data_IF_800412829153
#
_entry.id   IF_800412829153
#
_cell.length_a   1.000
_cell.length_b   1.000
_cell.length_c   1.000
_cell.angle_alpha   90.00
_cell.angle_beta   90.00
_cell.angle_gamma   90.00
#
_symmetry.space_group_name_H-M   'P 1'
#
loop_
_entity.id
_entity.type
_entity.pdbx_description
1 polymer ?
#
# COMPACT_ATOMS: atom_id res chain seq x y z
N UNK A 1 44.64 29.01 -71.22
CA UNK A 1 43.68 29.90 -71.82
C UNK A 1 42.27 28.53 -71.94
N UNK A 2 41.82 28.03 -70.34
CA UNK A 2 40.74 28.53 -69.71
C UNK A 2 39.52 27.97 -70.46
N UNK A 3 39.00 27.09 -70.14
CA UNK A 3 37.72 26.91 -70.04
C UNK A 3 36.85 25.85 -69.00
N UNK A 4 35.75 27.12 -67.82
CA UNK A 4 35.44 26.46 -67.23
C UNK A 4 34.61 25.44 -67.04
N UNK A 5 34.36 24.44 -65.92
CA UNK A 5 33.41 23.90 -65.99
C UNK A 5 32.79 23.80 -64.22
N UNK A 6 31.90 23.87 -64.17
CA UNK A 6 30.60 23.97 -63.24
C UNK A 6 30.88 22.66 -62.31
N UNK A 7 30.91 23.35 -61.27
CA UNK A 7 30.85 21.99 -59.82
C UNK A 7 29.75 22.23 -58.80
N UNK A 8 28.70 21.24 -59.38
CA UNK A 8 27.32 21.41 -58.69
C UNK A 8 27.55 20.56 -57.02
N UNK A 9 27.62 21.56 -55.95
CA UNK A 9 27.23 21.27 -54.69
C UNK A 9 26.39 20.30 -54.08
N UNK A 10 26.42 18.52 -54.07
CA UNK A 10 25.64 17.87 -53.30
C UNK A 10 25.81 18.21 -51.70
N UNK A 11 24.65 18.09 -50.92
CA UNK A 11 25.16 17.99 -49.59
C UNK A 11 25.27 16.99 -49.25
N UNK A 12 26.02 16.37 -48.01
CA UNK A 12 26.85 15.28 -47.80
C UNK A 12 25.34 14.36 -46.67
N UNK A 13 25.49 13.16 -46.93
CA UNK A 13 24.61 12.34 -46.51
C UNK A 13 24.57 11.87 -45.15
N UNK A 14 23.25 12.15 -44.41
CA UNK A 14 23.24 11.73 -43.09
C UNK A 14 23.21 10.45 -42.69
N UNK A 15 24.67 10.22 -42.11
CA UNK A 15 24.53 8.54 -41.44
C UNK A 15 23.36 8.46 -40.56
N UNK A 16 22.38 7.41 -40.21
CA UNK A 16 21.70 6.86 -38.87
C UNK A 16 22.54 6.36 -38.35
N UNK A 17 22.65 7.34 -37.15
CA UNK A 17 23.41 7.07 -36.02
C UNK A 17 22.19 8.03 -34.47
N UNK A 18 21.35 8.49 -34.79
CA UNK A 18 20.30 8.82 -33.49
C UNK A 18 20.09 7.41 -32.77
N UNK A 19 21.50 7.70 -31.96
CA UNK A 19 21.29 7.05 -30.82
C UNK A 19 19.94 7.12 -29.48
N UNK A 20 18.53 6.45 -29.37
CA UNK A 20 17.74 6.94 -28.58
C UNK A 20 19.09 6.56 -27.39
N UNK A 21 19.59 7.67 -26.51
CA UNK A 21 19.70 7.56 -25.23
C UNK A 21 18.26 7.47 -24.50
N UNK A 22 18.05 6.52 -24.19
CA UNK A 22 16.88 5.94 -22.80
C UNK A 22 17.95 6.25 -21.39
N UNK A 23 17.45 7.39 -20.70
CA UNK A 23 18.04 7.38 -19.50
C UNK A 23 17.73 5.82 -18.89
N UNK A 24 19.23 5.94 -18.37
CA UNK A 24 19.33 4.50 -17.53
C UNK A 24 18.28 4.07 -16.19
N UNK A 25 17.15 3.11 -16.60
CA UNK A 25 16.33 2.58 -16.34
C UNK A 25 17.08 2.22 -14.54
N UNK A 26 15.91 3.19 -13.72
CA UNK A 26 16.44 3.29 -12.04
C UNK A 26 16.71 1.99 -11.54
N UNK A 27 17.62 1.39 -11.10
CA UNK A 27 17.87 0.33 -9.86
C UNK A 27 16.93 0.06 -8.92
N UNK A 28 16.35 -1.21 -8.74
CA UNK A 28 15.20 -1.74 -8.11
C UNK A 28 16.64 -1.98 -6.70
N UNK A 29 16.04 -1.21 -5.60
CA UNK A 29 16.76 -1.26 -4.07
C UNK A 29 16.99 -2.43 -3.39
N UNK A 30 18.12 -3.48 -3.11
CA UNK A 30 18.21 -4.89 -3.10
C UNK A 30 17.40 -5.12 -1.61
N UNK A 31 17.28 -4.49 -1.27
CA UNK A 31 16.74 -5.01 0.91
C UNK A 31 14.64 -5.06 0.25
N UNK A 32 14.47 -4.47 -0.78
CA UNK A 32 13.14 -4.39 -1.36
C UNK A 32 12.75 -5.41 -1.89
N UNK A 33 13.71 -5.40 -3.29
CA UNK A 33 13.53 -6.63 -4.11
C UNK A 33 13.62 -7.86 -3.75
N UNK A 34 14.19 -8.23 -2.59
CA UNK A 34 14.64 -9.53 -2.08
C UNK A 34 13.19 -9.87 -1.11
N UNK A 35 12.41 -8.97 -0.59
CA UNK A 35 10.77 -9.12 0.17
C UNK A 35 10.61 -10.25 -0.63
N UNK A 36 9.22 -10.62 -0.25
CA UNK A 36 7.57 -11.97 -0.48
C UNK A 36 6.85 -11.14 -0.49
N UNK A 37 5.77 -11.54 -1.43
CA UNK A 37 4.72 -10.61 -1.39
C UNK A 37 4.00 -10.29 0.30
N UNK A 38 3.88 -11.64 0.71
CA UNK A 38 3.28 -11.94 2.33
C UNK A 38 3.93 -11.19 2.73
N UNK A 39 5.58 -10.83 3.08
CA UNK A 39 5.79 -9.73 3.78
C UNK A 39 5.82 -8.18 3.56
N UNK A 40 4.81 -7.87 2.45
CA UNK A 40 4.36 -6.55 2.09
C UNK A 40 2.70 -6.33 2.91
N UNK A 41 2.76 -5.05 2.62
CA UNK A 41 1.43 -4.38 2.87
C UNK A 41 1.38 -3.32 2.24
N UNK A 42 0.97 -3.11 1.22
CA UNK A 42 0.98 -2.35 0.07
C UNK A 42 0.10 -0.88 0.73
N UNK A 43 0.94 0.32 0.66
CA UNK A 43 -0.65 1.64 0.68
C UNK A 43 -0.32 2.19 -0.43
N UNK A 44 -1.61 2.16 -0.48
CA UNK A 44 -2.45 3.03 -2.35
C UNK A 44 -2.67 4.22 -1.67
N UNK A 45 -1.64 5.67 -2.03
CA UNK A 45 -2.50 7.12 -2.04
C UNK A 45 -2.80 7.49 -3.27
N UNK A 46 -3.14 8.71 -3.31
CA UNK A 46 -3.75 9.21 -4.30
C UNK A 46 -3.12 9.18 -5.52
N UNK A 47 -1.89 9.51 -5.77
CA UNK A 47 -1.14 9.65 -6.65
C UNK A 47 -1.18 8.21 -7.60
N UNK A 48 -1.45 7.52 -6.55
CA UNK A 48 -2.19 6.28 -7.71
C UNK A 48 -3.50 6.15 -8.63
N UNK A 49 -4.33 6.55 -7.55
CA UNK A 49 -5.71 6.92 -8.58
C UNK A 49 -5.47 7.94 -9.69
N UNK A 50 -4.74 9.02 -9.22
CA UNK A 50 -4.20 10.65 -10.13
C UNK A 50 -3.42 9.63 -11.40
N UNK A 51 -2.68 8.72 -11.51
CA UNK A 51 -2.36 8.05 -12.50
C UNK A 51 -2.69 7.05 -13.15
N UNK A 52 -3.89 6.44 -12.88
CA UNK A 52 -4.43 5.44 -13.25
C UNK A 52 -5.31 6.38 -14.05
N UNK A 53 -5.97 7.28 -13.81
CA UNK A 53 -7.20 7.99 -13.67
C UNK A 53 -6.75 9.41 -14.30
N UNK A 54 -5.70 10.16 -14.63
CA UNK A 54 -5.23 11.49 -15.15
C UNK A 54 -6.06 12.23 -15.01
N UNK A 55 -7.15 12.03 -16.00
CA UNK A 55 -8.34 13.07 -16.46
C UNK A 55 -9.74 13.07 -15.44
N UNK A 56 -9.55 13.13 -14.30
CA UNK A 56 -10.31 12.75 -13.13
C UNK A 56 -9.94 13.89 -12.35
N UNK A 57 -10.61 14.89 -12.23
CA UNK A 57 -10.18 15.68 -11.33
C UNK A 57 -10.42 15.25 -9.55
N UNK A 58 -11.00 14.86 -9.36
CA UNK A 58 -11.28 14.12 -8.14
C UNK A 58 -10.55 13.41 -7.67
N UNK A 59 -9.62 12.74 -8.27
CA UNK A 59 -8.50 12.03 -7.83
C UNK A 59 -7.12 12.25 -7.99
N UNK A 60 -7.15 13.86 -8.67
CA UNK A 60 -6.00 14.32 -8.25
C UNK A 60 -5.38 15.10 -7.16
N UNK A 61 -6.67 15.70 -6.25
CA UNK A 61 -6.17 16.36 -5.16
C UNK A 61 -7.22 16.21 -4.14
N UNK A 62 -7.39 16.52 -2.87
CA UNK A 62 -8.21 17.04 -2.31
C UNK A 62 -9.04 18.05 -2.34
N UNK A 63 -8.59 19.07 -3.25
CA UNK A 63 -9.46 20.14 -3.34
C UNK A 63 -10.10 19.48 -4.37
N UNK A 64 -9.84 18.80 -5.55
CA UNK A 64 -9.68 18.41 -6.64
C UNK A 64 -11.76 17.67 -6.32
N UNK A 65 -11.21 16.97 -5.14
CA UNK A 65 -12.48 15.97 -4.79
C UNK A 65 -13.68 16.93 -4.40
N UNK A 66 -13.08 18.02 -3.02
CA UNK A 66 -14.22 18.60 -2.93
C UNK A 66 -15.00 19.55 -3.59
N UNK A 67 -14.37 20.23 -4.46
CA UNK A 67 -14.77 20.94 -5.95
C UNK A 67 -15.89 20.13 -6.95
N UNK A 68 -15.60 19.03 -7.34
CA UNK A 68 -16.24 18.07 -8.03
C UNK A 68 -17.42 17.33 -6.67
N UNK A 69 -17.65 17.03 -5.30
CA UNK A 69 -18.40 17.08 -4.54
C UNK A 69 -19.89 18.25 -4.76
N UNK A 70 -18.82 19.88 -4.53
CA UNK A 70 -19.59 20.86 -4.89
C UNK A 70 -20.59 21.27 -6.42
N UNK A 71 -19.55 20.75 -7.47
CA UNK A 71 -20.30 20.78 -8.70
C UNK A 71 -21.45 19.67 -8.69
N UNK A 72 -21.48 18.81 -8.36
CA UNK A 72 -22.46 17.71 -8.12
C UNK A 72 -23.37 18.66 -7.08
N UNK A 73 -23.10 18.68 -6.33
CA UNK A 73 -24.26 19.18 -5.54
C UNK A 73 -24.94 20.03 -6.45
N UNK A 74 -24.48 21.12 -6.63
CA UNK A 74 -25.23 22.37 -8.04
C UNK A 74 -26.23 21.79 -9.11
N UNK A 75 -25.31 20.75 -9.37
CA UNK A 75 -26.10 20.19 -10.34
C UNK A 75 -27.28 19.18 -10.30
N UNK A 76 -27.66 18.75 -8.84
CA UNK A 76 -28.29 17.95 -8.59
C UNK A 76 -29.65 19.52 -7.46
N UNK A 77 -29.44 20.41 -8.29
CA UNK A 77 -29.84 21.73 -7.17
C UNK A 77 -30.44 21.45 -5.27
N UNK A 78 -28.97 20.92 -4.77
CA UNK A 78 -28.86 20.74 -3.57
C UNK A 78 -28.53 21.97 -2.72
N UNK A 79 -28.13 23.40 -3.33
CA UNK A 79 -27.24 24.21 -3.05
C UNK A 79 -28.21 25.60 -3.39
N UNK A 80 -28.31 26.39 -2.72
CA UNK A 80 -28.91 27.61 -2.67
C UNK A 80 -28.07 28.71 -3.80
N UNK A 81 -27.94 29.54 -4.31
CA UNK A 81 -27.04 30.63 -4.89
C UNK A 81 -25.96 31.28 -4.43
N UNK A 82 -26.71 31.48 -3.00
CA UNK A 82 -25.79 32.22 -2.06
C UNK A 82 -24.68 30.89 -1.59
N UNK A 83 -25.45 30.25 -1.26
CA UNK A 83 -24.27 28.76 -0.42
C UNK A 83 -23.46 28.20 -1.31
N UNK A 84 -23.80 28.04 -3.01
CA UNK A 84 -22.94 27.90 -3.68
C UNK A 84 -21.75 28.86 -3.67
N UNK A 85 -22.29 29.66 -4.13
CA UNK A 85 -20.83 30.93 -4.22
C UNK A 85 -19.97 31.16 -3.05
N UNK A 86 -20.28 31.10 -1.40
CA UNK A 86 -20.02 30.75 -0.66
C UNK A 86 -18.98 29.51 -0.33
N UNK A 87 -19.33 28.19 -1.15
CA UNK A 87 -18.67 27.28 -1.08
C UNK A 87 -17.43 27.48 -2.13
N UNK A 88 -17.76 27.90 -3.35
CA UNK A 88 -17.15 27.91 -4.48
C UNK A 88 -15.97 29.20 -3.88
N UNK A 89 -16.07 30.43 -2.70
CA UNK A 89 -15.27 31.33 -2.38
C UNK A 89 -14.53 30.60 -1.80
N UNK A 90 -14.63 29.88 -0.27
CA UNK A 90 -13.89 29.22 0.43
C UNK A 90 -12.95 28.22 -0.37
N UNK A 91 -12.89 27.85 -1.03
CA UNK A 91 -12.50 26.53 -1.81
C UNK A 91 -11.25 27.44 -2.69
N UNK A 92 -11.39 28.47 -3.31
CA UNK A 92 -10.22 29.46 -3.98
C UNK A 92 -9.82 29.58 -3.31
N UNK A 93 -9.69 30.54 -1.85
CA UNK A 93 -9.50 30.91 -1.22
C UNK A 93 -8.05 29.68 -0.49
N UNK A 94 -8.35 28.75 -1.08
CA UNK A 94 -7.57 27.80 -0.07
C UNK A 94 -7.77 27.80 1.51
N UNK A 95 -9.12 27.93 2.25
CA UNK A 95 -9.74 28.14 3.46
C UNK A 95 -9.65 26.99 4.06
N UNK A 96 -8.85 26.36 4.93
CA UNK A 96 -9.09 25.29 5.56
C UNK A 96 -9.95 24.12 5.19
N UNK A 97 -9.34 23.45 3.87
CA UNK A 97 -9.84 22.57 3.44
C UNK A 97 -11.15 21.69 3.51
N UNK A 98 -10.59 21.52 4.89
CA UNK A 98 -11.08 19.79 6.16
C UNK A 98 -12.55 20.81 6.27
N UNK A 99 -12.21 22.06 7.06
CA UNK A 99 -14.12 22.43 7.18
C UNK A 99 -14.92 23.01 6.43
N UNK A 100 -14.40 23.04 5.32
CA UNK A 100 -15.38 23.45 3.97
C UNK A 100 -15.53 21.72 3.16
N UNK A 101 -14.80 21.00 3.76
CA UNK A 101 -15.63 19.30 3.19
C UNK A 101 -16.54 18.52 4.33
N UNK A 102 -15.91 19.31 5.69
CA UNK A 102 -17.14 19.03 6.70
C UNK A 102 -18.75 19.74 6.78
N UNK A 103 -18.45 20.93 6.57
CA UNK A 103 -19.82 21.76 6.20
C UNK A 103 -20.59 21.34 4.86
N UNK A 104 -19.55 21.01 3.97
CA UNK A 104 -20.40 20.75 2.37
C UNK A 104 -21.04 19.38 3.14
N UNK A 105 -20.46 18.34 3.82
CA UNK A 105 -21.15 17.03 4.20
C UNK A 105 -22.26 16.99 4.65
N UNK A 106 -22.23 18.14 5.96
CA UNK A 106 -23.11 18.36 6.89
C UNK A 106 -24.80 18.77 6.10
N UNK A 107 -24.62 19.79 5.15
CA UNK A 107 -25.21 20.32 4.11
C UNK A 107 -25.80 18.73 3.29
N UNK A 108 -25.47 18.02 2.97
CA UNK A 108 -25.94 17.40 1.57
C UNK A 108 -26.04 15.76 2.88
N UNK A 109 -25.72 15.95 3.97
CA UNK A 109 -26.58 14.98 5.23
C UNK A 109 -26.99 15.26 6.20
N UNK A 110 -28.45 16.13 5.39
CA UNK A 110 -29.22 16.64 6.80
C UNK A 110 -29.07 15.52 7.43
N UNK A 111 -29.16 15.84 9.05
CA UNK A 111 -30.11 14.10 10.24
C UNK A 111 -31.42 14.01 9.53
N UNK A 112 -32.01 13.44 8.70
CA UNK A 112 -33.09 12.87 8.42
C UNK A 112 -33.19 11.08 9.51
N UNK A 113 -34.02 10.40 9.24
CA UNK A 113 -33.98 9.31 10.28
C UNK A 113 -33.59 8.22 9.06
N UNK A 114 -33.25 8.97 7.74
CA UNK A 114 -33.21 7.46 6.74
C UNK A 114 -31.84 7.53 6.64
N UNK A 115 -31.09 6.71 6.98
CA UNK A 115 -29.30 6.68 6.89
C UNK A 115 -29.00 6.38 5.58
N UNK A 116 -29.63 5.52 4.52
CA UNK A 116 -29.44 4.63 3.29
C UNK A 116 -29.56 5.50 2.44
N UNK A 117 -29.84 7.08 2.57
CA UNK A 117 -30.40 7.60 1.27
C UNK A 117 -29.51 9.31 1.70
N UNK A 118 -28.58 9.83 2.21
CA UNK A 118 -28.24 11.11 1.92
C UNK A 118 -27.71 11.72 0.39
N UNK A 119 -28.09 12.66 0.41
CA UNK A 119 -27.97 13.09 -1.10
C UNK A 119 -26.03 13.42 -1.12
N UNK A 120 -24.99 13.29 0.28
CA UNK A 120 -23.76 13.23 -0.21
C UNK A 120 -23.28 11.72 -0.71
N UNK A 121 -24.44 10.44 -0.85
CA UNK A 121 -24.50 9.60 -1.38
C UNK A 121 -24.36 9.58 -3.03
N UNK A 122 -25.35 10.35 -3.53
CA UNK A 122 -25.87 10.78 -4.98
C UNK A 122 -24.23 11.36 -5.60
N UNK A 123 -23.83 12.54 -5.01
CA UNK A 123 -22.94 13.30 -4.86
C UNK A 123 -21.74 12.52 -5.18
N UNK A 124 -21.47 11.62 -4.98
CA UNK A 124 -20.28 10.69 -4.62
C UNK A 124 -20.50 9.56 -5.53
N UNK A 125 -21.48 9.47 -5.70
CA UNK A 125 -22.11 8.36 -6.97
C UNK A 125 -21.61 8.67 -8.16
N UNK A 126 -22.40 10.36 -8.47
CA UNK A 126 -21.66 11.10 -9.77
C UNK A 126 -20.46 11.43 -10.25
N UNK A 127 -20.15 11.99 -8.77
CA UNK A 127 -17.93 12.19 -8.95
C UNK A 127 -17.06 10.47 -9.44
N UNK A 128 -17.84 9.82 -8.95
CA UNK A 128 -16.78 8.22 -9.14
C UNK A 128 -17.82 7.21 -10.52
N UNK A 129 -18.74 7.77 -10.77
CA UNK A 129 -19.36 7.07 -11.62
C UNK A 129 -18.54 7.31 -13.25
N UNK A 130 -18.67 5.70 -13.68
CA UNK A 130 -18.29 5.30 -14.79
C UNK A 130 -16.38 5.42 -14.61
N UNK A 131 -15.80 5.01 -13.27
CA UNK A 131 -14.29 5.46 -13.47
C UNK A 131 -13.53 4.11 -14.43
N UNK A 132 -14.31 2.92 -14.61
CA UNK A 132 -13.75 1.99 -15.43
C UNK A 132 -13.20 2.69 -16.90
N UNK A 133 -14.43 2.99 -17.48
CA UNK A 133 -13.84 4.05 -19.05
C UNK A 133 -12.64 4.99 -18.97
N UNK A 134 -12.76 5.36 -17.89
CA UNK A 134 -11.62 6.97 -17.67
C UNK A 134 -10.35 5.98 -17.00
N UNK A 135 -10.06 4.93 -17.27
CA UNK A 135 -8.67 4.44 -17.02
C UNK A 135 -7.32 4.07 -18.44
N UNK A 136 -6.14 4.74 -17.79
CA UNK A 136 -5.28 5.02 -19.17
C UNK A 136 -4.72 3.66 -18.98
N UNK A 137 -4.29 3.24 -20.11
CA UNK A 137 -3.24 1.78 -20.31
C UNK A 137 -2.03 1.80 -19.35
N UNK A 138 -1.24 2.79 -19.03
CA UNK A 138 -0.06 3.12 -18.13
C UNK A 138 -0.33 2.75 -16.94
N UNK A 139 -1.92 3.17 -16.46
CA UNK A 139 -2.50 3.31 -15.06
C UNK A 139 -3.25 1.83 -14.85
N UNK A 140 -3.61 0.70 -16.09
CA UNK A 140 -3.70 -0.81 -15.78
C UNK A 140 -2.47 -1.21 -15.55
N UNK A 141 -1.85 -1.30 -15.86
CA UNK A 141 -0.33 -1.83 -15.67
C UNK A 141 0.30 -1.63 -13.79
N UNK A 142 -0.31 -0.12 -13.88
CA UNK A 142 0.62 -0.40 -12.17
C UNK A 142 -0.87 -0.93 -11.83
N UNK A 143 -2.23 -1.09 -11.91
CA UNK A 143 -3.36 -1.57 -10.87
C UNK A 143 -2.81 -3.49 -11.41
N UNK A 144 -2.38 -3.72 -12.66
CA UNK A 144 -1.80 -5.25 -12.66
C UNK A 144 -1.34 -5.57 -11.59
N UNK A 145 0.05 -4.78 -11.70
CA UNK A 145 1.45 -5.09 -10.71
C UNK A 145 1.12 -5.63 -9.08
N UNK A 146 -0.44 -4.31 -9.06
CA UNK A 146 -0.76 -4.38 -7.29
C UNK A 146 -1.04 -5.46 -7.07
N UNK A 147 -2.39 -5.98 -8.29
CA UNK A 147 -3.07 -7.02 -8.21
C UNK A 147 -2.37 -8.58 -8.21
N UNK A 148 -1.15 -8.25 -8.98
CA UNK A 148 -0.25 -9.85 -9.53
C UNK A 148 0.50 -9.77 -7.77
N UNK A 149 0.78 -8.83 -7.11
CA UNK A 149 1.32 -8.84 -5.51
C UNK A 149 0.36 -9.49 -4.53
N UNK A 150 -0.81 -8.80 -4.71
CA UNK A 150 -1.90 -9.73 -3.99
C UNK A 150 -2.14 -10.99 -4.32
N UNK A 151 -2.12 -11.53 -5.32
CA UNK A 151 -2.09 -12.70 -5.94
C UNK A 151 -1.44 -13.88 -5.05
N UNK A 152 -0.37 -12.81 -5.00
CA UNK A 152 1.29 -13.56 -4.39
C UNK A 152 0.98 -13.71 -2.79
N UNK A 153 -0.18 -13.03 -1.97
CA UNK A 153 -0.31 -12.85 -0.81
C UNK A 153 0.07 -11.58 0.36
N UNK A 154 0.39 -10.12 -0.96
CA UNK A 154 0.23 -9.33 -0.28
C UNK A 154 -0.87 -8.55 0.17
N UNK A 155 -0.83 -7.62 1.38
CA UNK A 155 -2.19 -6.88 1.45
C UNK A 155 -2.27 -5.96 1.00
N UNK A 156 -3.07 -5.50 0.90
CA UNK A 156 -3.94 -3.74 0.32
C UNK A 156 -4.55 -3.10 1.02
N UNK A 157 -4.12 -1.88 1.55
CA UNK A 157 -5.23 -0.44 2.23
C UNK A 157 -4.69 0.41 1.38
N UNK A 158 -5.64 1.21 1.56
CA UNK A 158 -5.67 2.87 0.79
C UNK A 158 -6.50 3.74 1.50
N UNK A 159 -6.43 5.11 1.39
CA UNK A 159 -6.92 6.20 1.75
C UNK A 159 -7.70 7.01 0.67
N UNK A 160 -8.06 6.08 -0.40
CA UNK A 160 -8.75 6.64 -1.58
C UNK A 160 -10.01 6.24 -1.59
N UNK A 161 -11.32 6.86 -1.91
CA UNK A 161 -12.23 6.98 -1.43
C UNK A 161 -13.04 6.00 -3.07
N UNK A 162 -12.00 6.18 -4.01
CA UNK A 162 -12.09 5.50 -5.30
C UNK A 162 -11.96 3.82 -5.10
N UNK A 163 -12.50 2.83 -6.04
CA UNK A 163 -12.02 1.80 -5.94
C UNK A 163 -11.76 1.17 -7.29
N UNK A 164 -10.96 2.09 -7.82
CA UNK A 164 -10.52 1.48 -9.38
C UNK A 164 -9.25 0.20 -9.59
N UNK A 165 -8.83 -0.20 -8.41
CA UNK A 165 -8.09 -1.23 -8.11
C UNK A 165 -9.26 -2.83 -8.21
N UNK A 166 -10.64 -2.75 -7.77
CA UNK A 166 -11.50 -3.35 -7.79
C UNK A 166 -11.98 -3.33 -8.88
N UNK A 167 -12.25 -2.78 -9.54
CA UNK A 167 -12.70 -2.23 -11.08
C UNK A 167 -12.22 -3.37 -11.75
N UNK A 168 -11.12 -2.32 -11.78
CA UNK A 168 -9.94 -2.79 -12.71
C UNK A 168 -9.79 -4.75 -12.32
N UNK A 169 -9.93 -5.28 -10.96
CA UNK A 169 -9.29 -6.50 -10.91
C UNK A 169 -10.89 -7.44 -11.49
N UNK A 170 -11.81 -6.89 -11.35
CA UNK A 170 -13.49 -7.24 -11.84
C UNK A 170 -13.32 -7.05 -13.20
N UNK A 171 -12.66 -6.35 -14.01
CA UNK A 171 -12.45 -6.59 -15.82
C UNK A 171 -11.47 -7.53 -16.08
N UNK A 172 -10.60 -8.30 -15.37
CA UNK A 172 -9.78 -9.44 -15.28
C UNK A 172 -10.45 -10.74 -14.54
N UNK A 173 -11.59 -10.39 -14.04
CA UNK A 173 -12.24 -11.68 -13.70
C UNK A 173 -11.91 -12.13 -12.46
N UNK A 174 -12.01 -11.31 -11.89
CA UNK A 174 -11.24 -11.15 -10.26
C UNK A 174 -12.39 -10.54 -9.37
N UNK A 175 -12.61 -11.27 -8.52
CA UNK A 175 -13.40 -10.52 -6.84
C UNK A 175 -12.57 -9.68 -6.27
N UNK A 176 -12.48 -8.93 -5.66
CA UNK A 176 -11.62 -8.02 -4.44
C UNK A 176 -12.92 -7.55 -3.72
N UNK A 177 -12.80 -7.87 -2.60
CA UNK A 177 -13.84 -7.34 -1.58
C UNK A 177 -13.19 -5.75 -0.86
N UNK A 178 -14.02 -4.73 -1.32
CA UNK A 178 -13.74 -3.41 -0.46
C UNK A 178 -14.05 -3.46 1.33
N UNK A 179 -13.35 -3.81 1.76
CA UNK A 179 -13.27 -3.10 3.20
C UNK A 179 -13.54 -1.46 3.85
N UNK A 180 -13.51 -1.44 4.99
CA UNK A 180 -13.87 -0.13 5.55
C UNK A 180 -13.98 -0.13 7.57
N UNK A 181 -13.75 0.37 7.67
CA UNK A 181 -13.16 0.41 9.18
C UNK A 181 -14.74 0.10 10.21
N UNK A 182 -15.83 0.41 9.48
CA UNK A 182 -17.54 0.52 9.84
C UNK A 182 -17.66 -1.39 10.27
N UNK A 183 -16.71 -2.10 9.24
CA UNK A 183 -16.96 -3.60 9.30
C UNK A 183 -15.89 -4.14 9.92
N UNK A 184 -15.91 -4.20 11.77
CA UNK A 184 -14.87 -4.64 12.54
C UNK A 184 -14.36 -6.19 12.54
N UNK A 185 -15.42 -6.91 12.31
CA UNK A 185 -14.45 -8.23 12.22
C UNK A 185 -14.47 -8.89 10.77
N UNK A 186 -14.73 -7.77 9.73
CA UNK A 186 -14.01 -8.41 8.18
C UNK A 186 -12.50 -7.35 8.34
N UNK A 187 -12.49 -6.74 9.35
CA UNK A 187 -11.17 -5.71 9.22
C UNK A 187 -9.78 -6.42 9.96
N UNK A 188 -10.48 -7.62 10.86
CA UNK A 188 -9.92 -7.90 11.99
C UNK A 188 -9.40 -9.69 11.28
N UNK A 189 -9.94 -10.19 10.56
CA UNK A 189 -9.85 -11.28 9.71
C UNK A 189 -9.07 -10.88 8.27
N UNK A 190 -9.23 -9.84 7.92
CA UNK A 190 -8.08 -8.79 6.86
C UNK A 190 -6.74 -8.78 7.58
N UNK A 191 -6.64 -8.46 8.72
CA UNK A 191 -5.50 -8.16 8.93
C UNK A 191 -4.46 -9.18 9.75
N UNK A 192 -5.62 -10.51 9.99
CA UNK A 192 -4.89 -11.65 10.14
C UNK A 192 -4.66 -12.77 9.11
N UNK A 193 -4.70 -12.01 7.62
CA UNK A 193 -4.79 -12.72 6.55
C UNK A 193 -5.52 -13.92 6.21
N UNK A 194 -6.91 -14.07 7.05
CA UNK A 194 -7.65 -14.82 6.69
C UNK A 194 -8.52 -14.64 5.51
N UNK A 195 -9.18 -13.26 5.30
CA UNK A 195 -9.53 -12.76 3.90
C UNK A 195 -8.17 -12.06 2.65
N UNK A 196 -8.38 -13.27 1.68
CA UNK A 196 -7.45 -13.10 0.69
C UNK A 196 -8.21 -11.86 -0.48
N UNK A 197 -7.44 -11.34 -1.43
CA UNK A 197 -7.78 -10.55 -2.42
C UNK A 197 -8.88 -9.26 -2.08
N UNK A 198 -8.95 -8.76 -0.87
CA UNK A 198 -9.76 -7.70 -0.06
C UNK A 198 -8.78 -6.20 -0.47
N UNK A 199 -9.52 -5.36 -0.30
CA UNK A 199 -8.53 -3.70 0.03
C UNK A 199 -9.31 -2.98 1.25
N UNK A 200 -8.35 -2.81 2.50
CA UNK A 200 -8.84 -1.93 3.37
C UNK A 200 -8.96 -0.46 3.10
N UNK A 201 -9.99 0.08 2.48
CA UNK A 201 -10.29 1.75 2.76
C UNK A 201 -10.22 2.51 4.05
N UNK A 202 -9.34 3.05 4.63
CA UNK A 202 -9.16 3.29 5.83
C UNK A 202 -10.13 4.79 6.05
N UNK A 203 -10.44 5.51 5.16
CA UNK A 203 -11.14 6.83 4.63
C UNK A 203 -12.41 6.12 4.26
N UNK A 204 -12.71 4.58 4.18
CA UNK A 204 -13.76 4.16 3.38
C UNK A 204 -14.08 4.67 2.10
N UNK A 205 -15.11 3.86 1.62
CA UNK A 205 -14.94 3.77 0.15
C UNK A 205 -16.08 4.04 -0.08
N UNK A 206 -16.35 5.09 -1.50
CA UNK A 206 -17.63 5.45 -2.44
C UNK A 206 -18.93 4.50 -2.23
N UNK A 207 -18.73 3.50 -2.69
CA UNK A 207 -19.89 2.68 -2.87
C UNK A 207 -20.36 2.13 -1.22
N UNK A 208 -19.85 2.24 -0.32
CA UNK A 208 -20.22 2.43 0.98
C UNK A 208 -20.04 3.86 1.64
N UNK A 209 -21.19 4.99 1.26
CA UNK A 209 -20.87 6.23 2.21
C UNK A 209 -21.04 6.47 3.62
N UNK A 210 -21.81 5.92 3.70
CA UNK A 210 -21.84 5.72 5.45
C UNK A 210 -20.57 5.37 6.09
N UNK A 211 -19.81 4.93 5.40
CA UNK A 211 -18.34 4.82 6.04
C UNK A 211 -17.41 5.64 5.94
N UNK A 212 -17.68 6.57 5.01
CA UNK A 212 -16.31 7.79 4.64
C UNK A 212 -16.36 8.85 5.56
N UNK A 213 -15.28 8.74 6.27
CA UNK A 213 -14.51 9.66 7.02
C UNK A 213 -13.52 10.54 6.11
N UNK A 214 -14.09 11.93 6.15
CA UNK A 214 -13.48 13.32 5.39
C UNK A 214 -13.14 14.22 6.11
N UNK A 215 -13.41 13.83 7.59
CA UNK A 215 -12.82 14.81 8.64
C UNK A 215 -11.75 13.97 10.20
N UNK A 216 -11.17 14.21 10.67
CA UNK A 216 -9.94 13.79 11.59
C UNK A 216 -11.18 13.12 12.85
N UNK A 217 -12.16 13.89 13.33
CA UNK A 217 -13.06 14.15 14.40
C UNK A 217 -13.97 12.41 14.08
N UNK A 218 -14.17 12.24 13.17
CA UNK A 218 -14.99 11.08 11.98
C UNK A 218 -13.94 9.76 12.41
N UNK A 219 -13.16 9.96 12.63
CA UNK A 219 -11.99 8.75 13.12
C UNK A 219 -11.75 8.61 14.93
N UNK A 220 -12.91 9.74 15.55
CA UNK A 220 -13.08 9.55 17.25
C UNK A 220 -13.27 7.87 17.68
N UNK A 221 -14.57 7.62 16.70
CA UNK A 221 -15.22 6.12 17.03
C UNK A 221 -13.89 4.73 16.32
N UNK A 222 -13.28 4.98 15.56
CA UNK A 222 -12.88 4.08 14.79
C UNK A 222 -11.60 4.08 15.75
N UNK A 223 -10.78 5.26 15.93
CA UNK A 223 -9.94 4.67 16.71
C UNK A 223 -9.48 4.27 18.04
N UNK A 224 -10.67 4.54 18.26
CA UNK A 224 -11.63 3.71 19.96
C UNK A 224 -11.61 2.09 19.88
N UNK A 225 -11.26 1.77 18.64
CA UNK A 225 -11.50 0.34 18.65
C UNK A 225 -10.23 -0.32 19.04
N UNK A 226 -9.96 -0.59 20.27
CA UNK A 226 -8.75 -1.08 20.77
C UNK A 226 -8.01 -2.43 19.92
N UNK A 227 -8.54 -3.11 19.23
CA UNK A 227 -9.06 -4.06 19.00
C UNK A 227 -8.33 -4.15 17.28
N UNK A 228 -8.95 -3.87 16.39
CA UNK A 228 -8.80 -3.48 15.19
C UNK A 228 -7.14 -2.45 15.39
N UNK A 229 -7.40 -1.24 15.73
CA UNK A 229 -5.89 -0.85 16.03
C UNK A 229 -4.86 -1.45 16.24
N UNK A 230 -5.12 -2.71 17.62
CA UNK A 230 -3.92 -3.04 17.81
C UNK A 230 -3.10 -4.53 16.37
N UNK A 231 -4.51 -4.66 15.89
CA UNK A 231 -3.70 -5.59 15.32
C UNK A 231 -3.10 -5.03 13.59
N UNK A 232 -3.92 -3.96 13.34
CA UNK A 232 -3.20 -2.60 12.39
C UNK A 232 -1.79 -2.15 12.53
N UNK A 233 -1.58 -2.52 13.82
CA UNK A 233 0.03 -1.97 14.11
C UNK A 233 0.29 -2.73 14.48
N UNK A 234 0.32 -4.10 14.50
CA UNK A 234 1.06 -5.39 14.63
C UNK A 234 1.11 -5.79 13.11
N UNK A 235 0.72 -5.64 11.99
CA UNK A 235 1.03 -5.44 10.73
C UNK A 235 2.01 -4.50 10.29
N UNK A 236 2.01 -3.35 10.97
CA UNK A 236 3.37 -2.52 10.73
C UNK A 236 4.66 -3.08 11.56
N UNK A 237 4.47 -4.11 12.64
CA UNK A 237 5.11 -4.51 13.23
C UNK A 237 6.14 -5.65 12.62
N UNK A 238 5.29 -6.41 11.83
CA UNK A 238 5.63 -7.83 11.37
C UNK A 238 5.79 -7.58 9.61
N UNK A 239 5.31 -6.85 9.28
CA UNK A 239 5.56 -7.13 7.86
C UNK A 239 6.52 -5.02 7.24
N UNK A 240 6.22 -5.58 6.12
CA UNK A 240 7.50 -4.19 5.27
C UNK A 240 5.94 -3.29 4.48
N UNK A 241 6.18 -2.36 4.80
CA UNK A 241 4.95 -1.47 4.11
C UNK A 241 5.82 -0.67 2.89
N UNK A 242 5.09 -1.00 1.74
CA UNK A 242 5.46 -0.42 0.48
C UNK A 242 4.14 0.85 0.17
N UNK A 243 4.92 2.28 0.50
CA UNK A 243 3.67 3.28 0.29
C UNK A 243 3.83 3.74 -1.68
N UNK A 244 3.22 3.84 -1.62
CA UNK A 244 2.80 3.91 -3.36
C UNK A 244 2.04 5.36 -3.61
N UNK A 245 2.68 6.46 -4.38
CA UNK A 245 1.72 7.79 -4.67
C UNK A 245 1.18 7.79 -3.13
N UNK A 246 1.86 8.12 -2.29
CA UNK A 246 1.59 8.61 -0.99
C UNK A 246 2.29 9.57 -0.56
N UNK A 247 2.69 10.61 -1.84
CA UNK A 247 3.50 11.28 -1.40
C UNK A 247 2.83 12.97 -0.17
N UNK A 248 1.43 13.24 -1.11
CA UNK A 248 0.99 13.85 -0.30
C UNK A 248 -0.24 13.37 1.30
N UNK A 249 0.15 11.80 1.18
CA UNK A 249 -0.91 10.93 1.93
C UNK A 249 -0.02 10.85 3.18
N UNK A 250 1.15 11.28 3.49
CA UNK A 250 2.51 11.72 4.50
C UNK A 250 1.69 12.35 5.55
N UNK A 251 1.06 13.39 5.50
CA UNK A 251 0.83 14.71 5.91
C UNK A 251 -0.90 14.40 6.68
N UNK A 252 -1.16 13.52 6.00
CA UNK A 252 -3.08 12.69 6.53
C UNK A 252 -2.28 12.51 8.33
N UNK A 253 -3.15 13.13 9.18
CA UNK A 253 -3.14 12.99 10.54
C UNK A 253 -3.57 11.37 11.26
N UNK A 254 -4.61 11.31 10.46
CA UNK A 254 -5.06 9.58 10.38
C UNK A 254 -3.89 8.82 10.66
N UNK A 255 -3.46 8.75 8.58
CA UNK A 255 -1.85 7.59 8.51
C UNK A 255 -1.34 8.05 9.59
N UNK A 256 -0.84 9.16 9.89
CA UNK A 256 0.36 9.73 11.15
C UNK A 256 -0.14 8.99 12.65
N UNK A 257 -1.34 9.20 12.83
CA UNK A 257 -1.44 8.38 13.63
C UNK A 257 -1.80 6.87 14.16
N UNK A 258 -2.76 6.66 12.78
CA UNK A 258 -2.04 4.86 12.27
C UNK A 258 -0.88 3.94 12.58
N UNK A 259 -0.10 4.57 12.06
CA UNK A 259 0.90 3.93 11.50
C UNK A 259 2.56 4.70 12.31
N UNK A 260 2.48 5.94 12.40
CA UNK A 260 3.79 6.70 12.72
C UNK A 260 3.66 7.20 13.90
N UNK A 261 2.52 7.27 14.56
CA UNK A 261 2.61 8.06 15.77
C UNK A 261 2.51 7.24 17.26
N UNK A 262 1.40 6.11 16.81
CA UNK A 262 1.15 5.16 17.92
C UNK A 262 2.08 3.94 18.17
N UNK A 263 3.05 4.09 16.93
CA UNK A 263 4.47 3.20 17.49
C UNK A 263 5.55 3.62 18.18
N UNK A 264 5.15 3.31 19.87
CA UNK A 264 6.25 3.76 20.91
C UNK A 264 7.45 3.32 20.90
N UNK A 265 7.41 2.22 19.93
CA UNK A 265 9.00 1.25 19.56
C UNK A 265 9.22 1.45 18.21
N UNK A 266 10.40 2.09 17.77
CA UNK A 266 10.94 1.71 16.34
C UNK A 266 10.73 0.41 16.34
N UNK A 267 9.85 -0.17 15.25
CA UNK A 267 10.22 -1.20 14.56
C UNK A 267 11.57 -1.53 13.64
N UNK A 268 12.26 -2.70 14.02
CA UNK A 268 13.42 -3.18 13.37
C UNK A 268 13.38 -3.25 11.39
N UNK A 269 12.14 -3.25 10.99
CA UNK A 269 11.49 -3.40 9.64
C UNK A 269 12.02 -1.94 9.33
N UNK A 270 11.91 -2.66 8.21
CA UNK A 270 12.57 -1.62 6.58
C UNK A 270 11.31 -1.53 6.27
N UNK A 271 10.47 -0.34 6.00
CA UNK A 271 9.74 0.12 5.77
C UNK A 271 9.88 0.83 4.36
N UNK A 272 9.19 1.37 3.31
CA UNK A 272 9.40 1.64 2.13
C UNK A 272 8.41 2.50 1.19
N UNK A 273 9.25 3.72 0.68
CA UNK A 273 8.38 4.32 -0.29
C UNK A 273 8.46 4.81 -1.66
N UNK A 274 7.60 4.53 -2.41
CA UNK A 274 8.59 5.36 -3.89
C UNK A 274 7.84 6.74 -3.95
N UNK A 275 8.53 7.01 -4.88
CA UNK A 275 8.34 8.91 -4.97
C UNK A 275 9.47 8.99 -6.30
N UNK A 276 8.68 10.00 -6.82
CA UNK A 276 9.09 10.55 -7.91
C UNK A 276 10.18 11.51 -7.61
N UNK A 277 11.12 11.22 -7.85
CA UNK A 277 12.76 12.20 -7.85
C UNK A 277 12.29 14.05 -7.84
N UNK A 278 11.56 14.18 -8.56
CA UNK A 278 11.30 15.69 -8.40
C UNK A 278 12.30 17.13 -8.17
N UNK A 279 12.12 17.65 -7.15
CA UNK A 279 13.43 18.98 -6.91
C UNK A 279 14.33 18.23 -5.67
N UNK A 280 15.58 18.13 -6.11
CA UNK A 280 16.67 17.10 -5.25
C UNK A 280 16.70 18.04 -3.80
N UNK A 281 16.27 18.98 -3.54
CA UNK A 281 16.25 19.69 -1.92
C UNK A 281 15.13 19.26 -1.61
N UNK A 282 13.90 19.27 -1.94
CA UNK A 282 12.75 18.77 -1.79
C UNK A 282 12.90 17.00 -1.33
N UNK A 283 13.61 16.15 -2.51
CA UNK A 283 13.31 14.75 -2.13
C UNK A 283 14.67 14.67 -0.95
N UNK A 284 15.55 15.14 -1.18
CA UNK A 284 16.50 15.24 0.28
C UNK A 284 15.70 15.42 1.81
N UNK A 285 14.83 16.09 2.10
CA UNK A 285 14.10 16.43 2.88
C UNK A 285 13.47 15.54 3.56
N UNK A 286 12.72 15.49 2.12
CA UNK A 286 11.26 14.28 2.27
C UNK A 286 12.49 12.61 2.82
N UNK A 287 13.41 12.13 2.52
CA UNK A 287 14.49 11.35 2.82
C UNK A 287 14.45 11.18 4.31
N UNK A 288 15.45 12.08 4.20
CA UNK A 288 15.63 12.09 5.92
C UNK A 288 14.57 12.09 6.77
N UNK A 289 13.30 13.13 7.02
CA UNK A 289 12.02 12.98 7.41
C UNK A 289 11.34 11.43 7.69
N UNK A 290 11.41 11.14 6.76
CA UNK A 290 11.08 9.40 6.74
C UNK A 290 12.35 8.45 7.07
N UNK A 291 13.46 8.49 6.74
CA UNK A 291 13.92 7.97 7.44
C UNK A 291 14.43 7.44 9.08
N UNK A 292 13.93 8.83 9.69
CA UNK A 292 13.79 8.71 11.00
C UNK A 292 12.77 8.32 11.25
N UNK A 293 11.57 7.84 10.70
CA UNK A 293 10.45 6.87 11.15
C UNK A 293 10.21 6.30 10.66
N UNK A 294 11.67 5.35 10.20
CA UNK A 294 11.93 3.64 9.80
C UNK A 294 11.79 3.32 8.01
N UNK A 295 11.35 4.50 7.26
CA UNK A 295 10.98 4.38 5.91
C UNK A 295 11.85 4.76 4.97
N UNK A 296 12.32 3.98 4.35
CA UNK A 296 13.54 4.33 2.85
C UNK A 296 12.69 4.69 1.63
N UNK A 297 12.78 6.26 1.61
CA UNK A 297 12.52 6.66 0.38
C UNK A 297 13.21 6.36 -1.22
N UNK A 298 12.32 5.78 -2.06
CA UNK A 298 13.21 5.08 -3.37
C UNK A 298 12.64 5.88 -4.50
N UNK A 299 13.35 6.93 -5.28
CA UNK A 299 13.42 7.45 -6.22
C UNK A 299 12.84 6.00 -7.41
N UNK A 300 11.65 6.01 -8.14
CA UNK A 300 11.37 5.50 -9.44
C UNK A 300 11.59 5.81 -10.40
N UNK A 301 11.55 7.15 -10.25
CA UNK A 301 11.91 8.03 -12.09
C UNK A 301 11.82 9.45 -11.62
N UNK A 302 12.02 10.28 -12.24
CA UNK A 302 12.30 11.72 -13.05
C UNK A 302 10.77 12.11 -13.20
N UNK A 303 9.74 11.05 -13.70
CA UNK A 303 8.57 11.79 -14.27
C UNK A 303 7.64 10.51 -13.93
N UNK A 304 6.04 11.03 -13.44
CA UNK A 304 4.87 10.29 -13.21
C UNK A 304 4.98 9.44 -13.68
N UNK A 305 5.42 9.05 -15.50
CA UNK A 305 5.09 7.98 -16.28
C UNK A 305 6.05 7.23 -16.24
N UNK A 306 7.05 7.48 -15.29
CA UNK A 306 8.36 6.31 -14.98
C UNK A 306 7.40 5.23 -13.78
N UNK A 307 6.72 5.18 -13.38
CA UNK A 307 5.91 4.60 -11.86
C UNK A 307 6.13 3.16 -12.48
N UNK A 308 4.92 2.92 -13.23
CA UNK A 308 4.41 1.66 -13.88
C UNK A 308 5.47 0.89 -14.38
N UNK A 309 6.97 1.27 -15.07
CA UNK A 309 7.44 0.08 -15.51
C UNK A 309 8.33 0.31 -14.21
N UNK A 310 8.44 1.02 -13.86
CA UNK A 310 9.75 0.60 -12.49
C UNK A 310 8.59 -0.42 -11.64
N UNK A 311 7.46 0.04 -11.34
CA UNK A 311 7.19 -0.83 -10.30
C UNK A 311 6.40 -2.49 -11.05
N UNK A 312 6.40 -2.64 -11.93
CA UNK A 312 6.22 -3.88 -12.58
C UNK A 312 7.27 -4.63 -12.70
N UNK A 313 8.31 -4.31 -12.57
CA UNK A 313 9.84 -4.39 -12.73
C UNK A 313 10.10 -5.23 -11.34
N UNK A 314 9.67 -4.02 -10.14
CA UNK A 314 9.93 -4.65 -8.82
C UNK A 314 8.51 -5.67 -8.39
N UNK A 315 7.66 -5.80 -9.03
CA UNK A 315 6.82 -6.27 -8.58
C UNK A 315 7.43 -8.32 -9.08
N UNK A 316 7.13 -7.84 -10.16
CA UNK A 316 8.02 -9.05 -11.30
C UNK A 316 9.48 -9.81 -10.22
N UNK A 317 10.15 -8.94 -9.66
CA UNK A 317 11.28 -9.33 -8.62
C UNK A 317 10.95 -9.91 -7.47
N UNK A 318 9.85 -9.30 -6.73
CA UNK A 318 9.45 -9.41 -5.51
C UNK A 318 8.93 -11.15 -5.68
N UNK A 319 7.54 -11.28 -6.72
CA UNK A 319 7.02 -11.91 -6.79
C UNK A 319 7.69 -13.69 -6.95
N UNK A 320 8.80 -13.43 -7.72
CA UNK A 320 9.76 -14.97 -8.53
C UNK A 320 10.29 -15.49 -6.79
N UNK A 321 10.58 -14.36 -6.32
CA UNK A 321 11.36 -15.13 -4.93
C UNK A 321 10.19 -16.02 -3.99
N UNK A 322 8.85 -14.96 -4.09
CA UNK A 322 7.95 -15.98 -4.23
C UNK A 322 7.36 -17.26 -3.94
N UNK A 323 7.76 -17.55 -5.05
CA UNK A 323 8.04 -18.35 -5.59
C UNK A 323 8.91 -19.92 -5.33
N UNK A 324 10.00 -19.38 -5.63
CA UNK A 324 11.49 -20.04 -5.30
C UNK A 324 11.59 -21.00 -4.15
N UNK A 325 10.73 -20.37 -2.85
CA UNK A 325 10.96 -20.65 -1.63
C UNK A 325 9.54 -21.90 -1.82
N UNK A 326 8.73 -21.78 -2.93
CA UNK A 326 7.54 -22.98 -2.77
C UNK A 326 8.27 -24.30 -3.79
N UNK A 327 8.31 -25.28 -3.39
CA UNK A 327 8.75 -26.49 -3.56
C UNK A 327 7.81 -27.11 -4.43
N UNK A 328 8.33 -27.81 -5.87
CA UNK A 328 7.87 -28.34 -6.85
C UNK A 328 6.60 -28.85 -6.61
N UNK A 329 5.89 -29.45 -5.35
CA UNK A 329 4.46 -29.79 -4.95
C UNK A 329 3.36 -28.43 -4.96
N UNK A 330 4.13 -27.57 -4.13
CA UNK A 330 3.58 -25.79 -4.07
C UNK A 330 3.12 -24.90 -5.36
N UNK A 331 3.90 -24.79 -6.25
CA UNK A 331 3.78 -24.60 -7.37
C UNK A 331 3.08 -25.15 -8.40
N UNK A 332 2.28 -26.81 -8.38
CA UNK A 332 1.61 -27.40 -9.23
C UNK A 332 0.34 -27.45 -8.29
N UNK A 333 0.11 -27.39 -6.94
CA UNK A 333 -1.10 -27.67 -6.04
C UNK A 333 -1.44 -25.90 -6.33
N UNK A 334 -0.86 -24.79 -6.93
CA UNK A 334 -1.45 -23.55 -6.86
C UNK A 334 -1.61 -23.06 -8.26
N UNK A 335 -1.20 -23.70 -9.02
CA UNK A 335 -1.84 -23.72 -10.44
C UNK A 335 -2.86 -24.40 -10.70
N UNK A 336 -3.09 -25.41 -9.89
CA UNK A 336 -4.47 -26.23 -9.88
C UNK A 336 -5.08 -25.85 -9.11
N UNK A 337 -5.03 -24.99 -8.53
CA UNK A 337 -6.32 -24.38 -7.03
C UNK A 337 -6.40 -25.54 -5.77
N UNK A 338 -5.38 -26.19 -5.68
CA UNK A 338 -5.48 -27.46 -4.57
C UNK A 338 -4.59 -27.32 -3.61
N UNK A 339 -4.79 -26.97 -2.48
CA UNK A 339 -4.07 -27.26 -1.33
C UNK A 339 -2.95 -28.36 -1.45
N UNK A 340 -1.70 -27.94 -0.86
CA UNK A 340 -0.09 -28.60 -0.76
C UNK A 340 -0.40 -29.88 -0.19
N UNK A 341 -0.70 -29.58 0.93
CA UNK A 341 -0.91 -31.18 1.69
C UNK A 341 -1.48 -32.25 0.77
N UNK A 342 -3.06 -31.94 0.11
CA UNK A 342 -3.26 -33.28 -0.88
C UNK A 342 -2.23 -33.74 -1.56
N UNK A 343 -1.79 -33.22 -2.54
CA UNK A 343 -0.61 -33.10 -3.25
C UNK A 343 0.91 -34.21 -3.07
N UNK A 344 1.12 -33.47 -1.70
CA UNK A 344 2.01 -34.13 -1.26
C UNK A 344 1.65 -36.03 -0.40
N UNK A 345 0.39 -35.60 -0.20
CA UNK A 345 -0.36 -36.94 0.40
C UNK A 345 -0.77 -38.15 -1.23
N UNK A 346 -0.32 -38.00 -2.02
CA UNK A 346 -0.63 -39.16 -3.39
C UNK A 346 -2.28 -39.06 -3.37
N UNK A 347 -2.92 -38.67 -2.62
CA UNK A 347 -4.39 -38.60 -3.02
C UNK A 347 -5.00 -38.17 -4.15
N UNK A 348 -4.60 -37.70 -5.34
CA UNK A 348 -5.59 -37.15 -5.85
C UNK A 348 -4.68 -37.91 -7.81
N UNK A 349 -5.20 -38.54 -8.55
CA UNK A 349 -4.88 -39.06 -9.58
C UNK A 349 -5.35 -37.89 -10.81
N UNK A 350 -4.48 -37.58 -11.48
CA UNK A 350 -5.36 -36.21 -12.12
C UNK A 350 -6.12 -36.87 -13.37
N UNK A 351 -7.41 -36.67 -13.58
CA UNK A 351 -7.82 -36.85 -15.03
C UNK A 351 -7.32 -37.42 -16.00
N UNK A 352 -7.71 -38.28 -16.62
CA UNK A 352 -6.88 -38.97 -18.22
C UNK A 352 -5.98 -38.30 -18.96
N UNK A 353 -6.29 -36.93 -18.88
CA UNK A 353 -5.45 -36.01 -19.86
C UNK A 353 -4.40 -35.34 -20.02
N UNK A 354 -4.17 -35.15 -18.29
CA UNK A 354 -2.57 -34.29 -18.23
C UNK A 354 -1.45 -35.78 -17.80
N UNK A 355 -1.66 -36.91 -18.46
CA UNK A 355 -0.22 -37.93 -18.63
C UNK A 355 0.58 -37.22 -19.40
N UNK A 356 0.53 -36.13 -20.19
CA UNK A 356 1.41 -35.83 -21.78
C UNK A 356 2.37 -34.43 -21.09
N UNK A 357 2.01 -33.85 -19.91
CA UNK A 357 3.43 -32.98 -19.36
C UNK A 357 4.42 -33.42 -18.54
N UNK A 358 3.62 -34.49 -18.02
CA UNK A 358 4.74 -34.89 -16.75
C UNK A 358 5.70 -35.89 -16.98
N UNK A 359 6.02 -36.14 -18.19
CA UNK A 359 6.79 -37.28 -18.95
C UNK A 359 8.24 -36.26 -19.85
N UNK A 360 7.71 -35.70 -20.04
CA UNK A 360 8.70 -34.44 -20.57
C UNK A 360 9.88 -33.85 -19.99
N UNK A 361 9.57 -34.18 -18.55
CA UNK A 361 10.83 -33.36 -18.33
C UNK A 361 11.43 -33.90 -17.52
N UNK A 362 11.50 -35.35 -17.13
CA UNK A 362 12.64 -36.54 -16.75
C UNK A 362 13.56 -37.04 -17.50
N UNK A 363 13.90 -36.65 -18.54
CA UNK A 363 14.15 -37.14 -19.94
C UNK A 363 15.32 -36.40 -20.24
N UNK A 364 15.46 -35.35 -19.86
CA UNK A 364 16.76 -34.72 -20.49
C UNK A 364 18.56 -34.43 -19.13
N UNK A 365 18.49 -35.31 -18.48
CA UNK A 365 19.66 -35.32 -17.53
C UNK A 365 19.94 -36.54 -17.40
N UNK A 366 20.37 -37.22 -18.40
CA UNK A 366 21.63 -38.17 -18.26
C UNK A 366 22.14 -38.59 -19.57
N UNK A 367 23.34 -37.68 -19.50
CA UNK A 367 24.52 -37.64 -20.34
C UNK A 367 25.70 -39.02 -19.86
N UNK A 368 25.84 -40.31 -21.23
CA UNK A 368 26.98 -40.71 -21.02
C UNK A 368 27.84 -40.51 -21.20
N UNK A 369 29.21 -41.10 -20.64
CA UNK A 369 30.01 -41.08 -21.44
C UNK A 369 31.08 -42.69 -20.38
N UNK A 370 31.03 -43.54 -21.04
CA UNK A 370 32.45 -44.81 -20.50
C UNK A 370 33.78 -44.51 -21.00
N UNK A 371 34.41 -45.59 -19.79
CA UNK A 371 36.21 -46.03 -20.28
C UNK A 371 36.63 -46.02 -19.05
N UNK A 372 36.93 -46.99 -18.29
CA UNK A 372 37.55 -48.18 -18.73
C UNK A 372 39.08 -48.80 -17.51
N UNK A 373 39.10 -49.64 -16.87
CA UNK A 373 40.31 -49.56 -16.75
C UNK A 373 40.15 -50.65 -15.03
N UNK A 374 40.27 -51.96 -14.75
CA UNK A 374 41.18 -52.90 -14.07
C UNK A 374 41.05 -52.93 -12.37
N UNK A 375 40.42 -53.93 -12.07
CA UNK A 375 40.76 -54.44 -10.48
C UNK A 375 41.73 -54.95 -9.78
N UNK A 376 42.11 -55.07 -8.69
CA UNK A 376 41.53 -55.09 -7.42
C UNK A 376 42.11 -54.69 -6.09
N UNK A 377 41.94 -54.49 -5.11
CA UNK A 377 42.25 -55.37 -3.64
C UNK A 377 41.90 -54.33 -2.35
N UNK A 378 41.64 -55.65 -1.64
CA UNK A 378 42.09 -55.18 0.13
C UNK A 378 40.56 -54.47 1.12
N UNK A 379 40.05 -55.45 1.37
CA UNK A 379 39.43 -55.09 2.53
C UNK A 379 40.70 -54.76 4.09
N UNK A 380 40.51 -54.68 4.59
CA UNK A 380 39.39 -55.22 5.86
C UNK A 380 38.44 -54.28 6.95
N UNK A 381 38.14 -54.80 7.83
CA UNK A 381 37.25 -54.33 8.50
C UNK A 381 37.70 -53.83 10.45
N UNK A 382 36.80 -52.95 10.52
CA UNK A 382 37.10 -52.88 11.99
C UNK A 382 36.07 -52.14 12.35
N UNK A 383 35.15 -52.95 13.57
CA UNK A 383 34.40 -52.65 14.61
C UNK A 383 34.86 -51.74 16.19
N UNK A 384 33.98 -51.88 16.69
CA UNK A 384 33.70 -50.30 17.25
C UNK A 384 34.57 -50.29 18.69
N UNK A 385 34.43 -49.46 19.32
CA UNK A 385 35.33 -48.84 20.83
C UNK A 385 34.29 -47.71 21.29
N UNK A 386 34.25 -48.29 22.51
CA UNK A 386 33.16 -47.18 23.15
C UNK A 386 33.83 -46.23 24.19
N UNK A 387 33.41 -45.07 24.60
CA UNK A 387 33.50 -44.12 25.84
C UNK A 387 33.16 -43.07 25.79
N UNK A 388 32.34 -42.45 27.02
CA UNK A 388 32.64 -41.44 27.78
C UNK A 388 31.54 -40.29 27.38
N UNK A 389 30.50 -40.29 27.63
CA UNK A 389 29.61 -38.87 28.30
C UNK A 389 30.35 -37.63 28.45
N UNK A 390 30.14 -36.28 28.03
CA UNK A 390 30.53 -35.04 28.45
C UNK A 390 28.50 -34.24 28.28
N UNK A 391 28.14 -34.02 29.72
CA UNK A 391 27.01 -33.08 29.82
C UNK A 391 27.02 -32.17 29.56
N UNK A 392 25.51 -31.43 29.13
CA UNK A 392 25.23 -30.10 28.78
C UNK A 392 25.44 -29.30 30.03
N UNK A 393 25.06 -28.15 29.72
CA UNK A 393 25.05 -27.21 31.12
C UNK A 393 23.47 -26.65 30.76
N UNK A 394 22.65 -26.40 31.89
CA UNK A 394 21.42 -25.79 31.96
C UNK A 394 21.69 -24.39 31.99
N UNK A 395 20.60 -23.73 31.68
CA UNK A 395 21.08 -22.54 31.90
C UNK A 395 20.49 -21.85 33.78
N UNK A 396 20.99 -20.55 33.43
CA UNK A 396 20.41 -20.08 35.61
C UNK A 396 19.48 -19.67 35.30
N UNK A 397 18.92 -20.31 37.04
CA UNK A 397 17.27 -19.65 37.40
C UNK A 397 17.70 -17.86 37.70
N UNK A 398 16.57 -17.39 38.24
CA UNK A 398 16.56 -16.25 38.17
C UNK A 398 16.46 -15.49 39.73
N UNK A 399 17.30 -14.53 39.52
CA UNK A 399 17.79 -13.82 40.79
C UNK A 399 16.76 -13.07 41.59
N UNK A 400 16.54 -12.83 42.99
CA UNK A 400 15.62 -12.52 43.69
C UNK A 400 15.64 -11.12 44.29
N UNK A 401 14.54 -10.83 44.25
CA UNK A 401 13.70 -9.22 45.09
C UNK A 401 14.94 -8.51 45.80
N UNK A 402 15.23 -7.93 45.96
CA UNK A 402 15.62 -7.14 46.85
C UNK A 402 14.49 -6.17 47.48
N UNK A 403 13.80 -6.26 48.54
CA UNK A 403 12.95 -5.14 48.97
C UNK A 403 13.41 -4.02 49.62
N UNK A 404 12.86 -2.65 49.08
CA UNK A 404 13.00 -1.53 50.01
C UNK A 404 11.68 -0.95 50.55
N UNK A 405 11.71 -0.32 51.51
CA UNK A 405 10.44 -0.55 52.54
C UNK A 405 9.04 0.52 52.14
N UNK A 406 7.78 -0.20 52.97
CA UNK A 406 6.95 0.81 52.82
C UNK A 406 7.24 2.17 54.12
N UNK A 407 6.94 3.35 53.67
CA UNK A 407 6.30 4.19 54.27
C UNK A 407 4.86 4.41 54.33
N UNK A 408 4.51 4.42 55.66
CA UNK A 408 2.80 4.65 56.11
C UNK A 408 2.61 5.94 56.65
N UNK A 409 1.57 6.36 56.25
CA UNK A 409 1.03 7.19 57.26
C UNK A 409 0.71 9.15 56.81
N UNK A 410 -0.21 9.63 56.81
CA UNK A 410 -0.16 11.03 57.44
C UNK A 410 -1.84 11.49 56.14
N UNK A 411 -2.94 11.14 56.70
CA UNK A 411 -4.08 11.89 56.62
C UNK A 411 -4.16 13.54 56.96
N UNK A 412 -5.43 13.87 56.36
CA UNK A 412 -5.84 15.29 56.36
C UNK A 412 -6.08 15.86 55.23
N UNK A 413 -7.43 16.18 54.71
CA UNK A 413 -8.33 17.21 55.47
C UNK A 413 -8.29 18.78 55.22
N UNK A 414 -9.06 18.99 53.87
CA UNK A 414 -9.75 19.91 53.59
C UNK A 414 -9.26 21.44 53.49
N UNK A 415 -9.14 22.10 52.05
CA UNK A 415 -9.47 23.65 52.28
C UNK A 415 -9.52 24.05 51.15
N UNK A 416 -10.75 24.87 50.79
CA UNK A 416 -10.56 25.57 49.39
C UNK A 416 -10.67 26.72 49.07
N UNK A 417 -9.89 27.02 48.39
CA UNK A 417 -9.79 28.46 47.75
C UNK A 417 -9.98 28.71 46.34
N UNK A 418 -11.15 28.98 45.85
CA UNK A 418 -11.76 30.40 45.56
C UNK A 418 -10.97 31.37 43.93
N UNK A 419 -11.52 30.95 43.37
CA UNK A 419 -11.48 31.86 41.86
C UNK A 419 -10.86 33.05 42.55
N UNK A 420 -10.38 34.05 41.47
CA UNK A 420 -10.65 35.33 41.11
C UNK A 420 -11.42 35.72 40.11
N UNK A 421 -12.75 36.68 40.22
CA UNK A 421 -13.40 36.97 39.30
C UNK A 421 -12.60 38.36 38.73
N UNK A 422 -12.34 38.37 37.26
CA UNK A 422 -12.88 40.02 36.74
C UNK A 422 -11.67 40.68 35.93
N UNK A 423 -12.38 40.41 34.83
CA UNK A 423 -11.83 41.76 34.14
C UNK A 423 -12.44 41.66 32.84
N UNK A 424 -14.10 42.29 32.67
CA UNK A 424 -14.90 43.34 31.51
C UNK A 424 -14.08 44.33 31.42
N UNK A 425 -14.02 45.10 30.26
CA UNK A 425 -15.12 45.58 29.41
C UNK A 425 -14.11 46.45 27.84
N UNK A 426 -14.41 46.88 27.27
CA UNK A 426 -15.83 47.08 26.47
C UNK A 426 -16.14 46.51 25.37
N UNK A 427 -17.74 46.53 24.62
CA UNK A 427 -17.52 46.68 23.53
C UNK A 427 -17.89 48.30 23.19
N UNK A 428 -17.38 47.80 21.49
CA UNK A 428 -17.96 48.83 20.81
C UNK A 428 -16.99 49.73 19.69
N UNK A 429 -17.42 49.77 18.70
CA UNK A 429 -17.75 50.48 17.50
C UNK A 429 -17.82 50.04 15.46
N UNK A 430 -19.07 50.43 15.83
CA UNK A 430 -19.72 50.07 14.23
C UNK A 430 -18.59 51.11 13.29
N UNK A 431 -18.41 51.06 11.69
CA UNK A 431 -18.66 51.34 10.88
C UNK A 431 -18.55 50.12 9.58
#
# INVERSE_FOLDING_TARGET
MSADRKISTRPPSVSAATICASSPCRKLLPSLKTKKPRELVLVIGTGISAAVAPRVPALQSWKGLIQALLDAAIDFDLLEDEESRRFQKCLHEDKNLVHVAHDLIQKLSPRTSNIHSTFFKDCLYEVFDNLESKMEDSGKQLLQSVLHLMENGALVLTTNFDNLLELYAAHQGKHLESLDLTDEKKVLEWAQEKRKLSVLHIHGVYTNPSGIVLHPAGYQNVLRNTEVMREIQKLYETKSFLFLGCGWTVDDTTFQALFLEAMKHKSDLEHFMLVRRGDVDEFKKLRENMLDKGIKVISYGDEYTDLPEYFERLASEVATRGQAGMGAAGRVARVLGIPARELSAGRITPPFSLRCVVSLSLFCFVSPRRGAGTSPSALPQARPERGSSSTAPRPPAPRREVRRPRARGGSGAREGKQLPKGLSFPAGCSS
#
